data_IF_397577358847
#
_entry.id   IF_397577358847
#
_cell.length_a   1.000
_cell.length_b   1.000
_cell.length_c   1.000
_cell.angle_alpha   90.00
_cell.angle_beta   90.00
_cell.angle_gamma   90.00
#
_symmetry.space_group_name_H-M   'P 1'
#
loop_
_entity.id
_entity.type
_entity.pdbx_description
1 polymer ?
#
# COMPACT_ATOMS: atom_id res chain seq x y z
N UNK A 1 -2.23 -13.10 -18.69
CA UNK A 1 -2.87 -13.70 -17.45
C UNK A 1 -3.23 -12.39 -16.46
N UNK A 2 -3.93 -11.99 -16.42
CA UNK A 2 -4.27 -10.95 -15.33
C UNK A 2 -3.72 -11.49 -13.79
N UNK A 3 -2.65 -10.78 -13.50
CA UNK A 3 -2.29 -11.42 -12.28
C UNK A 3 -3.05 -11.50 -11.00
N UNK A 4 -3.36 -12.41 -10.18
CA UNK A 4 -3.98 -12.87 -9.19
C UNK A 4 -3.61 -11.78 -8.03
N UNK A 5 -1.92 -11.16 -8.20
CA UNK A 5 -1.68 -10.14 -7.28
C UNK A 5 -2.35 -8.81 -7.53
N UNK A 6 -3.04 -8.09 -8.31
CA UNK A 6 -3.59 -7.06 -8.55
C UNK A 6 -4.79 -7.45 -7.84
N UNK A 7 -5.46 -8.78 -7.88
CA UNK A 7 -6.90 -9.04 -7.25
C UNK A 7 -6.75 -8.97 -5.74
N UNK A 8 -5.65 -8.70 -5.17
CA UNK A 8 -5.49 -8.48 -3.37
C UNK A 8 -5.65 -7.85 -3.15
N UNK A 9 -4.49 -6.52 -3.47
CA UNK A 9 -4.53 -5.46 -3.70
C UNK A 9 -5.56 -4.48 -3.74
N UNK A 10 -5.88 -5.17 -4.83
CA UNK A 10 -7.75 -4.48 -5.31
C UNK A 10 -8.76 -5.21 -4.36
N UNK A 11 -8.72 -6.61 -3.55
CA UNK A 11 -9.68 -6.63 -2.08
C UNK A 11 -9.24 -5.79 -1.14
N UNK A 12 -8.14 -5.53 -0.71
CA UNK A 12 -7.68 -4.39 0.08
C UNK A 12 -8.33 -2.87 -0.18
N UNK A 13 -8.21 -2.56 -1.17
CA UNK A 13 -8.23 -1.43 -1.70
C UNK A 13 -10.22 -1.76 -1.95
N UNK A 14 -10.65 -2.43 -2.23
CA UNK A 14 -11.90 -2.98 -2.54
C UNK A 14 -12.47 -2.80 -0.75
N UNK A 15 -11.85 -3.68 -0.32
CA UNK A 15 -12.25 -3.36 1.36
C UNK A 15 -12.47 -2.33 1.74
N UNK A 16 -11.86 -0.88 1.39
CA UNK A 16 -11.60 0.44 1.78
C UNK A 16 -12.39 1.05 0.97
N UNK A 17 -13.70 0.76 0.18
CA UNK A 17 -14.58 1.25 -0.35
C UNK A 17 -15.78 0.53 -1.27
N UNK A 18 -16.19 -0.90 -0.75
CA UNK A 18 -16.53 -1.75 -0.68
C UNK A 18 -17.71 -2.49 0.08
N UNK A 19 -18.68 -3.07 0.27
CA UNK A 19 -19.03 -4.38 1.29
C UNK A 19 -18.54 -6.01 0.84
N UNK A 20 -17.94 -6.15 2.16
CA UNK A 20 -17.36 -7.23 2.77
C UNK A 20 -18.05 -8.36 1.67
N UNK A 21 -16.73 -9.13 1.32
CA UNK A 21 -17.67 -10.73 0.67
C UNK A 21 -17.78 -11.57 1.57
N UNK A 22 -19.14 -12.25 1.14
CA UNK A 22 -19.79 -13.12 1.87
C UNK A 22 -19.17 -14.48 2.29
N UNK A 23 -18.00 -14.92 1.92
CA UNK A 23 -17.45 -15.36 2.13
C UNK A 23 -16.07 -15.69 3.39
N UNK A 24 -16.22 -15.23 3.94
CA UNK A 24 -15.57 -14.27 5.11
C UNK A 24 -15.73 -14.57 6.42
N UNK A 25 -15.36 -15.87 7.67
CA UNK A 25 -15.69 -16.12 8.92
C UNK A 25 -15.89 -14.28 9.74
N UNK A 26 -16.37 -14.62 10.38
CA UNK A 26 -16.51 -13.58 11.61
C UNK A 26 -15.49 -13.01 11.70
N UNK A 27 -14.47 -13.68 12.31
CA UNK A 27 -13.13 -13.24 13.03
C UNK A 27 -12.31 -12.76 11.78
N UNK A 28 -12.02 -13.47 10.73
CA UNK A 28 -11.55 -12.46 9.43
C UNK A 28 -11.99 -11.01 9.13
N UNK A 29 -13.65 -10.76 9.13
CA UNK A 29 -14.33 -9.60 9.17
C UNK A 29 -13.49 -8.72 10.11
N UNK A 30 -13.50 -9.28 11.19
CA UNK A 30 -13.25 -8.15 12.40
C UNK A 30 -11.58 -7.77 12.16
N UNK A 31 -10.76 -8.75 11.72
CA UNK A 31 -9.64 -8.44 11.54
C UNK A 31 -9.41 -7.39 10.10
N UNK A 32 -10.24 -7.84 9.07
CA UNK A 32 -10.34 -6.95 8.18
C UNK A 32 -10.15 -5.31 9.08
N UNK A 33 -11.19 -5.33 9.14
CA UNK A 33 -11.89 -3.65 10.08
C UNK A 33 -10.91 -3.22 10.38
N UNK A 34 -10.50 -3.79 11.71
CA UNK A 34 -8.95 -3.83 12.37
C UNK A 34 -7.80 -2.70 11.50
N UNK A 35 -7.44 -3.70 10.62
CA UNK A 35 -6.39 -3.30 9.76
C UNK A 35 -6.82 -1.72 8.93
N UNK A 36 -8.10 -2.21 8.64
CA UNK A 36 -8.87 -0.41 8.11
C UNK A 36 -8.43 0.78 8.74
N UNK A 37 -9.08 0.35 10.33
CA UNK A 37 -8.93 1.94 11.26
C UNK A 37 -7.20 1.93 11.45
N UNK A 38 -6.92 0.93 11.68
CA UNK A 38 -4.99 1.18 11.97
C UNK A 38 -4.61 2.02 10.66
N UNK A 39 -5.04 1.73 9.36
CA UNK A 39 -4.39 2.00 8.71
C UNK A 39 -5.40 3.61 7.73
N UNK A 40 -6.09 3.71 8.31
CA UNK A 40 -7.10 5.25 8.13
C UNK A 40 -6.62 6.30 9.42
N UNK A 41 -6.36 5.37 10.52
CA UNK A 41 -5.72 6.53 11.42
C UNK A 41 -4.16 6.96 11.02
N UNK A 42 -3.80 6.23 9.88
CA UNK A 42 -2.44 6.63 9.92
C UNK A 42 -1.38 5.82 10.76
N UNK A 43 -1.78 5.12 11.82
CA UNK A 43 -0.87 4.29 12.10
C UNK A 43 -0.09 3.12 11.72
N UNK A 44 -0.34 2.65 10.73
CA UNK A 44 0.20 1.47 9.68
C UNK A 44 -0.11 1.70 8.11
N UNK A 45 1.32 1.64 7.57
CA UNK A 45 1.45 1.34 6.16
C UNK A 45 1.08 0.29 5.68
N UNK A 46 0.60 -0.71 5.07
CA UNK A 46 0.32 -1.49 4.33
C UNK A 46 0.95 -1.72 2.55
N UNK A 47 2.33 -2.58 2.34
CA UNK A 47 2.39 -2.75 0.88
C UNK A 47 2.83 -4.32 0.79
N UNK A 48 3.29 -4.27 -0.36
CA UNK A 48 3.91 -5.57 -0.95
C UNK A 48 5.32 -5.97 -1.27
N UNK A 49 5.85 -6.81 -0.56
CA UNK A 49 6.98 -7.27 -0.76
C UNK A 49 7.83 -6.80 -2.18
N UNK A 50 8.67 -6.83 -2.40
CA UNK A 50 9.54 -6.68 -3.71
C UNK A 50 9.08 -8.56 -4.34
N UNK A 51 9.45 -9.18 -3.66
CA UNK A 51 9.41 -10.81 -3.63
C UNK A 51 7.89 -11.06 -4.48
N UNK A 52 6.65 -9.67 -4.12
CA UNK A 52 5.05 -10.06 -4.54
C UNK A 52 4.61 -11.43 -3.98
N UNK A 53 5.13 -11.64 -2.67
CA UNK A 53 4.37 -12.95 -2.54
C UNK A 53 3.84 -12.73 -1.11
N UNK A 54 4.19 -11.55 -0.01
CA UNK A 54 4.07 -11.23 1.40
C UNK A 54 3.63 -9.93 1.07
N UNK A 55 2.40 -9.72 1.81
CA UNK A 55 2.06 -8.33 2.13
C UNK A 55 3.26 -7.93 3.23
N UNK A 56 3.39 -6.70 3.32
CA UNK A 56 4.11 -5.82 4.59
C UNK A 56 3.42 -4.85 5.66
N UNK A 57 3.83 -5.00 6.39
CA UNK A 57 2.80 -4.09 7.27
C UNK A 57 4.19 -3.18 8.22
N UNK A 58 3.99 -2.21 7.85
CA UNK A 58 5.00 -0.96 8.77
C UNK A 58 3.93 0.17 9.84
N UNK A 59 4.66 0.46 10.38
CA UNK A 59 4.46 1.90 11.10
C UNK A 59 4.99 3.13 9.88
N UNK A 60 3.53 4.18 9.85
CA UNK A 60 3.37 5.01 8.91
C UNK A 60 4.47 6.02 8.65
N UNK A 61 5.13 5.90 10.45
CA UNK A 61 6.50 6.83 11.22
C UNK A 61 7.92 5.69 10.37
N UNK A 62 7.55 5.10 10.20
CA UNK A 62 8.68 4.10 9.60
C UNK A 62 8.56 4.56 8.23
N UNK A 63 8.02 3.86 7.48
CA UNK A 63 7.78 3.99 6.39
C UNK A 63 7.80 5.35 5.85
N UNK A 64 7.50 6.54 6.48
CA UNK A 64 8.08 7.94 5.58
C UNK A 64 9.68 8.03 6.01
N UNK A 65 10.16 7.60 6.93
CA UNK A 65 11.51 7.41 7.00
C UNK A 65 12.20 6.73 5.92
N UNK A 66 11.63 5.55 5.55
CA UNK A 66 12.39 5.12 4.52
C UNK A 66 11.93 5.76 3.16
N UNK A 67 10.63 6.11 3.04
CA UNK A 67 10.62 6.75 1.90
C UNK A 67 11.24 8.27 1.84
N UNK A 68 11.48 9.28 2.74
CA UNK A 68 12.25 9.66 2.89
C UNK A 68 13.72 9.67 2.77
N UNK A 69 14.80 8.54 2.97
CA UNK A 69 15.88 8.42 2.66
C UNK A 69 15.66 6.96 0.86
N UNK A 70 15.06 7.02 0.78
CA UNK A 70 14.94 6.23 -0.38
C UNK A 70 15.07 7.39 -1.83
N UNK A 71 14.32 8.73 -1.74
CA UNK A 71 13.87 9.73 -2.34
C UNK A 71 15.02 10.84 -2.29
N UNK A 72 15.86 10.68 -1.43
CA UNK A 72 17.36 11.32 -1.05
C UNK A 72 18.52 11.11 -2.04
N UNK A 73 18.25 9.40 -2.61
CA UNK A 73 19.33 8.74 -3.49
C UNK A 73 19.16 9.68 -5.20
N UNK A 74 20.49 10.40 -4.98
CA UNK A 74 20.87 10.86 -6.10
C UNK A 74 20.90 9.78 -7.21
N UNK A 75 21.75 8.78 -7.41
CA UNK A 75 21.70 8.02 -8.19
C UNK A 75 20.32 7.29 -8.89
N UNK A 76 19.38 7.48 -8.04
CA UNK A 76 17.81 6.83 -8.67
C UNK A 76 17.33 7.73 -8.76
N UNK A 77 17.05 9.19 -8.03
CA UNK A 77 16.41 9.80 -8.25
C UNK A 77 16.96 11.65 -8.26
N UNK A 78 16.52 12.11 -9.46
CA UNK A 78 17.06 13.81 -9.89
C UNK A 78 15.67 14.07 -9.68
N UNK A 79 15.46 15.22 -9.78
CA UNK A 79 14.48 16.57 -9.81
C UNK A 79 14.46 17.06 -11.01
N UNK A 80 13.29 16.64 -11.30
CA UNK A 80 12.56 16.93 -13.01
C UNK A 80 12.48 18.49 -13.02
N UNK A 81 12.98 19.13 -14.39
CA UNK A 81 12.46 20.57 -14.47
C UNK A 81 10.98 20.82 -14.64
N UNK A 82 10.66 21.98 -14.70
CA UNK A 82 9.54 21.85 -15.38
C UNK A 82 9.40 21.89 -16.90
N UNK A 83 10.23 22.13 -17.68
CA UNK A 83 10.15 21.94 -19.43
C UNK A 83 9.99 20.28 -18.83
N UNK A 84 11.11 19.31 -18.63
CA UNK A 84 11.02 17.83 -18.61
C UNK A 84 9.96 17.61 -18.24
N UNK A 85 9.02 17.67 -17.01
CA UNK A 85 7.65 17.52 -16.99
C UNK A 85 6.74 17.48 -17.57
N UNK A 86 6.62 18.71 -18.39
CA UNK A 86 5.45 19.01 -19.31
C UNK A 86 5.87 17.92 -20.77
N UNK A 87 7.07 17.38 -20.71
CA UNK A 87 7.49 16.42 -21.89
C UNK A 87 7.11 15.29 -21.53
N UNK A 88 6.47 14.73 -20.61
CA UNK A 88 6.30 13.64 -19.96
C UNK A 88 4.59 13.22 -20.24
#
# INVERSE_FOLDING_TARGET
MVDSKFRVFTVLRNYMGKRVSPNLSTDQQQGLREIRNLSLSGAIKIGISDKGREFIVHSQELYRAITRLHLQDASVYSRSSPEEFRRQ
#
